data_IF_533297494049
#
_entry.id   IF_533297494049
#
_cell.length_a   1.000
_cell.length_b   1.000
_cell.length_c   1.000
_cell.angle_alpha   90.00
_cell.angle_beta   90.00
_cell.angle_gamma   90.00
#
_symmetry.space_group_name_H-M   'P 1'
#
loop_
_entity.id
_entity.type
_entity.pdbx_description
1 polymer ?
#
# COMPACT_ATOMS: atom_id res chain seq x y z
N UNK A 1 3.38 25.73 18.37
CA UNK A 1 4.36 24.62 19.27
C UNK A 1 3.78 23.52 20.00
N UNK A 2 3.92 22.78 20.03
CA UNK A 2 3.24 21.26 20.31
C UNK A 2 3.50 21.50 21.57
N UNK A 3 2.70 20.91 21.94
CA UNK A 3 2.55 21.13 23.92
C UNK A 3 3.67 19.76 23.93
N UNK A 4 4.64 20.11 24.75
CA UNK A 4 5.92 19.62 24.98
C UNK A 4 5.91 18.45 26.57
N UNK A 5 4.40 18.03 26.57
CA UNK A 5 4.72 17.43 27.82
C UNK A 5 4.18 15.13 27.38
N UNK A 6 3.96 15.58 26.19
CA UNK A 6 3.41 13.98 25.54
C UNK A 6 4.65 12.98 25.77
N UNK A 7 5.07 11.93 26.26
CA UNK A 7 6.64 11.04 26.44
C UNK A 7 5.81 10.01 24.95
N UNK A 8 4.70 9.99 24.80
CA UNK A 8 4.28 8.83 23.92
C UNK A 8 3.77 9.50 22.51
N UNK A 9 4.29 8.91 21.66
CA UNK A 9 3.56 9.29 20.36
C UNK A 9 3.19 8.00 19.21
N UNK A 10 1.98 8.35 19.00
CA UNK A 10 1.23 7.05 18.00
C UNK A 10 1.60 7.35 16.83
N UNK A 11 2.02 6.45 16.17
CA UNK A 11 2.11 6.64 14.37
C UNK A 11 1.37 5.30 13.69
N UNK A 12 0.41 6.28 12.76
CA UNK A 12 -0.09 4.91 12.05
C UNK A 12 -0.52 5.27 10.30
N UNK A 13 -0.76 4.41 9.74
CA UNK A 13 -1.16 4.45 8.30
C UNK A 13 -1.54 3.36 7.41
N UNK A 14 -1.59 3.45 6.44
CA UNK A 14 -2.08 2.53 5.45
C UNK A 14 -0.50 2.13 4.98
N UNK A 15 0.28 2.07 4.90
CA UNK A 15 1.78 2.55 4.15
C UNK A 15 2.66 1.60 5.29
N UNK A 16 2.62 0.25 5.37
CA UNK A 16 3.74 -0.35 6.57
C UNK A 16 5.35 0.76 6.48
N UNK A 17 5.52 0.30 4.82
CA UNK A 17 7.28 1.05 5.49
C UNK A 17 6.97 2.84 5.71
N UNK A 18 6.02 3.38 5.12
CA UNK A 18 6.46 4.95 5.74
C UNK A 18 6.00 5.20 7.47
N UNK A 19 5.13 4.44 7.57
CA UNK A 19 4.86 3.96 8.99
C UNK A 19 6.16 4.02 9.64
N UNK A 20 6.75 2.90 9.22
CA UNK A 20 8.00 2.60 10.42
C UNK A 20 8.84 3.48 10.05
N UNK A 21 9.10 4.16 8.45
CA UNK A 21 10.26 5.24 8.26
C UNK A 21 9.82 6.27 9.09
N UNK A 22 8.57 6.72 9.50
CA UNK A 22 8.33 7.88 10.09
C UNK A 22 8.70 7.74 11.94
N UNK A 23 8.47 6.56 12.18
CA UNK A 23 8.41 6.03 13.51
C UNK A 23 10.39 6.56 13.95
N UNK A 24 11.04 5.67 12.81
CA UNK A 24 12.41 5.87 12.85
C UNK A 24 13.25 7.16 12.75
N UNK A 25 12.62 8.40 11.96
CA UNK A 25 12.58 9.36 11.80
C UNK A 25 12.33 10.28 13.29
N UNK A 26 11.41 10.04 14.32
CA UNK A 26 11.12 10.47 15.43
C UNK A 26 12.08 10.15 16.41
N UNK A 27 12.49 8.51 16.24
CA UNK A 27 13.65 8.16 16.97
C UNK A 27 14.34 8.96 17.54
N UNK A 28 15.38 9.38 15.82
CA UNK A 28 16.44 9.88 15.83
C UNK A 28 16.25 11.57 16.25
N UNK A 29 15.06 11.73 15.68
CA UNK A 29 14.70 13.23 16.58
C UNK A 29 14.55 13.19 17.84
N UNK A 30 14.56 11.96 18.55
CA UNK A 30 14.13 12.61 19.91
C UNK A 30 15.57 11.95 20.91
N UNK A 31 16.38 10.99 20.12
CA UNK A 31 17.86 10.55 20.89
C UNK A 31 18.90 11.01 20.76
N UNK A 32 18.90 12.54 19.53
CA UNK A 32 19.81 13.18 19.13
C UNK A 32 20.89 12.72 18.79
N UNK A 33 21.08 11.05 18.57
CA UNK A 33 22.06 10.08 18.35
C UNK A 33 22.80 9.57 19.55
N UNK A 34 22.18 9.56 21.00
CA UNK A 34 22.61 9.24 22.11
C UNK A 34 22.27 8.27 22.86
N UNK A 35 21.12 8.15 22.47
CA UNK A 35 19.89 7.17 22.96
C UNK A 35 20.31 5.44 22.52
N UNK A 36 20.11 4.46 23.35
CA UNK A 36 19.23 3.11 22.83
C UNK A 36 17.73 2.82 22.64
N UNK A 37 18.05 2.26 21.24
CA UNK A 37 16.09 2.42 21.29
C UNK A 37 15.83 0.42 21.72
N UNK A 38 14.90 0.41 22.70
CA UNK A 38 14.43 -1.03 23.24
C UNK A 38 12.86 -1.19 21.68
N UNK A 39 13.15 -2.39 20.71
CA UNK A 39 12.08 -2.42 20.04
C UNK A 39 11.28 -3.80 20.20
N UNK A 40 10.18 -3.64 20.50
CA UNK A 40 9.44 -4.81 20.86
C UNK A 40 8.40 -4.94 19.35
N UNK A 41 8.69 -6.09 19.05
CA UNK A 41 7.42 -6.49 17.65
C UNK A 41 6.53 -7.53 18.19
N UNK A 42 4.82 -6.64 17.83
CA UNK A 42 3.79 -7.43 18.19
C UNK A 42 3.55 -8.43 16.97
N UNK A 43 3.98 -9.35 16.79
CA UNK A 43 3.47 -10.84 16.37
C UNK A 43 2.27 -11.13 16.70
N UNK A 44 1.15 -11.46 15.73
CA UNK A 44 -0.26 -12.23 16.01
C UNK A 44 -0.10 -13.52 17.30
N UNK A 45 0.92 -14.57 16.82
CA UNK A 45 1.14 -15.31 17.18
C UNK A 45 2.18 -15.15 18.86
N UNK A 46 2.82 -14.11 19.47
CA UNK A 46 3.59 -13.67 20.14
C UNK A 46 3.38 -12.91 21.56
N UNK A 47 1.72 -12.37 21.06
CA UNK A 47 1.59 -11.05 21.70
C UNK A 47 1.27 -11.11 23.02
N UNK A 48 1.33 -11.88 23.97
CA UNK A 48 1.18 -12.18 25.40
C UNK A 48 2.60 -11.77 26.07
N UNK A 49 3.72 -12.36 25.20
CA UNK A 49 5.24 -12.43 25.96
C UNK A 49 5.56 -10.49 25.33
N UNK A 50 5.39 -10.40 24.27
CA UNK A 50 5.37 -8.92 23.62
C UNK A 50 5.20 -7.81 24.90
N UNK A 51 3.62 -8.04 25.00
CA UNK A 51 2.62 -7.24 26.10
C UNK A 51 3.60 -7.53 27.05
N UNK A 52 4.32 -8.92 27.79
CA UNK A 52 4.72 -8.68 29.12
C UNK A 52 6.27 -8.01 29.20
N UNK A 53 6.76 -7.88 28.33
CA UNK A 53 8.31 -7.93 27.92
C UNK A 53 7.94 -6.02 28.23
N UNK A 54 6.95 -5.60 27.17
CA UNK A 54 6.52 -4.21 27.05
C UNK A 54 6.37 -3.96 28.48
N UNK A 55 5.40 -3.90 29.03
CA UNK A 55 5.16 -3.74 30.07
C UNK A 55 6.29 -3.84 31.39
N UNK A 56 7.34 -4.78 31.59
CA UNK A 56 8.17 -4.82 31.90
C UNK A 56 8.98 -3.63 31.98
N UNK A 57 9.61 -3.12 30.33
CA UNK A 57 10.64 -3.06 30.40
C UNK A 57 10.23 -0.83 30.44
N UNK A 58 8.95 -0.65 30.32
CA UNK A 58 8.28 0.56 30.53
C UNK A 58 8.25 1.04 32.42
N UNK A 59 7.97 -0.21 32.96
CA UNK A 59 7.88 -0.38 34.63
C UNK A 59 9.24 -0.25 34.77
N UNK A 60 10.04 -0.68 34.33
CA UNK A 60 11.11 -0.10 34.99
C UNK A 60 11.93 1.09 35.31
N UNK A 61 12.26 1.80 35.83
CA UNK A 61 12.89 3.07 36.09
C UNK A 61 14.97 2.79 35.86
N UNK A 62 14.95 1.80 36.71
CA UNK A 62 16.61 1.65 36.69
C UNK A 62 17.45 1.39 35.63
N UNK A 63 16.92 0.60 34.35
CA UNK A 63 17.56 0.16 33.36
C UNK A 63 17.56 0.82 31.99
N UNK A 64 17.09 2.26 32.08
CA UNK A 64 16.87 3.05 30.36
C UNK A 64 17.31 4.29 31.23
N UNK A 65 18.42 5.01 29.96
CA UNK A 65 18.82 6.61 30.15
C UNK A 65 17.66 7.07 30.46
N UNK A 66 17.64 8.69 30.63
CA UNK A 66 16.39 9.23 29.86
C UNK A 66 16.40 9.80 28.58
N UNK A 67 16.91 9.49 27.29
CA UNK A 67 17.71 9.43 26.60
C UNK A 67 16.83 8.14 25.92
N UNK A 68 16.93 6.85 26.27
CA UNK A 68 16.41 5.47 25.55
C UNK A 68 14.88 5.90 25.30
N UNK A 69 14.73 5.43 24.23
CA UNK A 69 13.41 4.92 23.47
C UNK A 69 12.94 3.55 23.53
N UNK A 70 11.67 3.62 24.03
CA UNK A 70 10.72 2.11 23.41
C UNK A 70 10.60 2.16 21.96
N UNK A 71 10.37 1.62 21.41
CA UNK A 71 9.43 1.00 20.22
C UNK A 71 8.86 0.11 20.18
N UNK A 72 7.39 0.38 20.10
CA UNK A 72 6.07 -0.69 20.23
C UNK A 72 6.04 -0.68 18.55
N UNK A 73 6.88 -1.83 17.83
CA UNK A 73 7.02 -1.91 16.25
C UNK A 73 5.91 -2.40 16.06
N UNK A 74 5.36 -2.49 14.96
CA UNK A 74 4.00 -3.02 14.35
C UNK A 74 3.17 -3.32 15.20
N UNK A 75 2.66 -3.08 15.69
CA UNK A 75 1.88 -2.76 17.15
C UNK A 75 0.23 -3.51 16.76
N UNK A 76 0.10 -4.68 16.19
CA UNK A 76 -1.38 -4.36 15.41
C UNK A 76 -2.49 -4.85 16.28
N UNK A 77 -2.36 -4.64 17.75
CA UNK A 77 -3.44 -4.63 18.47
C UNK A 77 -5.08 -3.63 17.98
N UNK A 78 -4.78 -2.83 16.97
CA UNK A 78 -5.47 -2.01 16.42
C UNK A 78 -6.79 -2.58 15.74
N UNK A 79 -6.45 -4.06 15.36
CA UNK A 79 -7.59 -4.79 14.52
C UNK A 79 -8.67 -5.46 15.18
N UNK A 80 -9.64 -5.95 14.49
CA UNK A 80 -11.06 -6.39 14.51
C UNK A 80 -10.74 -8.01 15.57
N UNK A 81 -9.07 -8.57 15.54
CA UNK A 81 -9.22 -9.59 16.42
C UNK A 81 -9.54 -9.74 17.59
N UNK A 82 -10.03 -11.02 18.03
CA UNK A 82 -10.68 -11.33 19.72
C UNK A 82 -9.45 -11.80 20.64
N UNK A 83 -9.26 -10.82 21.22
CA UNK A 83 -8.53 -11.25 22.23
C UNK A 83 -8.56 -11.92 23.88
N UNK A 84 -8.56 -12.91 24.12
CA UNK A 84 -8.71 -13.25 25.55
C UNK A 84 -8.41 -12.36 26.97
N UNK A 85 -9.11 -12.74 27.35
CA UNK A 85 -9.34 -11.75 29.26
C UNK A 85 -7.92 -11.30 29.06
N UNK A 86 -7.00 -12.20 29.37
CA UNK A 86 -6.01 -12.02 30.03
C UNK A 86 -5.40 -11.08 29.00
N UNK A 87 -5.32 -11.35 27.94
CA UNK A 87 -4.58 -10.34 26.71
C UNK A 87 -5.22 -8.97 26.77
N UNK A 88 -6.26 -8.60 26.98
CA UNK A 88 -7.61 -7.18 27.00
C UNK A 88 -6.91 -6.71 28.53
N UNK A 89 -6.52 -7.56 29.45
CA UNK A 89 -6.24 -7.12 30.54
C UNK A 89 -5.41 -6.11 30.37
N UNK A 90 -4.24 -7.40 30.31
CA UNK A 90 -2.73 -6.59 29.82
C UNK A 90 -2.43 -5.18 29.15
N UNK A 91 -3.47 -5.30 27.60
CA UNK A 91 -3.69 -4.18 26.60
C UNK A 91 -4.14 -2.68 27.92
N UNK A 92 -4.87 -3.25 28.33
CA UNK A 92 -5.36 -1.93 29.35
C UNK A 92 -4.49 -1.48 30.32
N UNK A 93 -3.47 -2.34 30.99
CA UNK A 93 -1.98 -2.29 31.69
C UNK A 93 -1.63 -1.50 31.19
N UNK A 94 -1.31 -1.78 29.91
CA UNK A 94 -0.03 -1.38 29.33
C UNK A 94 -0.01 0.13 28.73
N UNK A 95 -1.46 0.71 27.92
CA UNK A 95 -2.05 1.57 27.94
C UNK A 95 -2.59 2.73 29.31
N UNK A 96 -2.41 2.21 30.36
CA UNK A 96 -2.62 2.75 31.45
C UNK A 96 -0.96 3.18 32.14
N UNK A 97 0.00 2.06 32.03
CA UNK A 97 1.42 2.94 32.41
C UNK A 97 1.83 3.68 31.21
N UNK A 98 1.60 3.15 30.09
CA UNK A 98 1.81 4.71 28.94
C UNK A 98 1.13 6.16 29.35
N UNK A 99 -0.18 6.15 30.05
CA UNK A 99 -0.59 7.20 30.36
C UNK A 99 -0.36 8.00 31.52
N UNK A 100 0.16 7.20 32.60
CA UNK A 100 1.12 7.53 33.57
C UNK A 100 2.51 8.20 33.78
N UNK A 101 2.95 7.63 32.71
CA UNK A 101 4.59 7.49 32.44
C UNK A 101 5.19 8.88 32.20
N UNK A 102 5.41 9.67 32.45
CA UNK A 102 6.52 10.87 32.50
C UNK A 102 7.87 10.76 31.65
N UNK A 103 8.17 9.94 32.57
CA UNK A 103 9.77 9.65 32.00
C UNK A 103 10.85 8.80 30.79
N UNK A 104 9.92 8.64 29.90
CA UNK A 104 10.08 7.75 29.04
C UNK A 104 9.84 8.39 27.71
N UNK A 105 10.63 8.70 26.70
CA UNK A 105 9.58 8.33 24.99
C UNK A 105 9.50 6.90 24.96
N UNK A 106 7.75 7.24 24.56
CA UNK A 106 7.32 5.66 23.69
C UNK A 106 6.56 5.90 22.09
N UNK A 107 7.44 5.48 21.16
CA UNK A 107 7.19 5.67 19.93
C UNK A 107 5.95 3.98 19.81
N UNK A 108 4.75 4.17 19.09
CA UNK A 108 3.79 2.92 19.25
C UNK A 108 3.80 3.14 17.53
N UNK A 109 3.59 2.49 16.75
CA UNK A 109 3.67 1.86 15.37
C UNK A 109 2.88 1.25 14.93
N UNK A 110 1.48 1.32 14.43
CA UNK A 110 0.63 0.40 13.56
C UNK A 110 0.51 0.34 11.85
N UNK A 111 0.45 -0.29 11.32
CA UNK A 111 -0.15 -0.55 10.09
C UNK A 111 -1.65 -0.90 9.86
N UNK A 112 -2.00 -0.24 9.05
CA UNK A 112 -3.79 -0.56 9.08
C UNK A 112 -4.25 -0.85 9.64
N UNK A 113 -4.58 0.40 11.49
CA UNK A 113 -5.73 0.26 12.51
C UNK A 113 -6.83 0.02 11.95
N UNK A 114 -7.73 -0.62 12.12
CA UNK A 114 -9.23 -0.49 12.91
C UNK A 114 -9.50 1.07 12.73
N UNK A 115 -9.62 2.26 12.63
CA UNK A 115 -9.93 3.66 13.31
C UNK A 115 -11.25 3.57 13.90
N UNK A 116 -12.24 2.43 13.96
CA UNK A 116 -13.34 2.32 14.30
C UNK A 116 -13.50 1.87 15.83
N UNK A 117 -12.36 0.69 16.49
CA UNK A 117 -11.96 0.16 17.21
C UNK A 117 -12.05 1.13 18.54
N UNK A 118 -12.52 0.64 19.84
CA UNK A 118 -12.71 1.64 21.12
C UNK A 118 -11.19 1.68 21.23
N UNK A 119 -10.03 1.09 21.36
CA UNK A 119 -9.00 0.87 21.43
C UNK A 119 -8.27 1.81 20.60
N UNK A 120 -8.65 1.97 19.77
CA UNK A 120 -7.74 2.72 18.63
C UNK A 120 -8.31 4.16 18.93
N UNK A 121 -9.45 4.33 19.24
CA UNK A 121 -9.85 6.46 19.67
C UNK A 121 -9.56 6.24 21.14
N UNK A 122 -9.01 5.30 21.70
CA UNK A 122 -8.71 5.76 23.13
C UNK A 122 -7.19 6.19 22.86
N UNK A 123 -6.22 5.92 22.44
CA UNK A 123 -4.87 5.78 21.97
C UNK A 123 -5.06 6.77 21.88
N UNK A 124 -5.50 7.10 20.27
CA UNK A 124 -5.78 8.88 19.56
C UNK A 124 -6.08 9.75 20.39
N UNK A 125 -6.59 9.33 21.64
CA UNK A 125 -7.22 10.57 22.24
C UNK A 125 -6.61 11.07 23.22
N UNK A 126 -5.54 10.06 23.49
CA UNK A 126 -4.46 9.85 25.21
C UNK A 126 -3.13 10.82 24.80
N UNK A 127 -2.61 10.02 23.29
CA UNK A 127 -1.64 10.79 23.02
C UNK A 127 -0.82 11.63 21.61
N UNK A 128 -0.12 11.52 21.29
CA UNK A 128 0.42 12.37 20.18
C UNK A 128 0.39 11.44 19.12
N UNK A 129 -0.33 11.71 18.15
CA UNK A 129 -0.70 10.89 17.15
C UNK A 129 0.03 11.98 15.55
N UNK A 130 0.43 11.04 14.89
CA UNK A 130 0.85 11.58 13.22
C UNK A 130 0.54 10.15 12.27
N UNK A 131 -0.90 10.77 11.64
CA UNK A 131 -1.84 9.71 11.00
C UNK A 131 -1.01 10.30 9.80
N UNK A 132 0.03 9.11 8.71
CA UNK A 132 0.54 9.02 7.46
C UNK A 132 -0.52 9.53 6.40
N UNK A 133 -1.32 8.65 6.24
CA UNK A 133 -2.25 8.93 5.64
C UNK A 133 -2.49 10.23 4.86
N UNK A 134 -3.07 10.77 6.26
CA UNK A 134 -2.98 12.43 6.41
C UNK A 134 -2.18 13.11 5.99
N UNK A 135 -1.38 12.71 6.11
CA UNK A 135 0.14 13.42 5.59
C UNK A 135 0.51 13.03 3.70
N UNK A 136 -0.30 11.94 3.73
CA UNK A 136 -0.05 11.31 2.21
C UNK A 136 -0.96 12.38 1.16
N UNK A 137 -2.26 12.61 2.05
CA UNK A 137 -3.27 13.18 1.46
C UNK A 137 -2.49 14.73 0.88
N UNK A 138 -2.34 15.73 2.03
CA UNK A 138 -1.36 16.74 1.71
C UNK A 138 0.06 17.05 1.13
N UNK A 139 0.40 15.75 1.54
CA UNK A 139 1.81 16.00 0.52
C UNK A 139 1.59 15.05 -0.67
N UNK A 140 1.94 15.76 -1.72
CA UNK A 140 1.81 15.18 -3.33
C UNK A 140 3.19 14.00 -3.20
N UNK A 141 2.69 13.12 -3.53
CA UNK A 141 3.85 11.73 -3.96
C UNK A 141 5.44 12.28 -4.52
N UNK A 142 5.22 13.58 -5.04
CA UNK A 142 6.63 14.51 -5.33
C UNK A 142 7.37 14.80 -4.19
N UNK A 143 6.50 15.22 -3.15
CA UNK A 143 7.37 15.60 -1.94
C UNK A 143 7.97 14.57 -1.05
N UNK A 144 7.27 13.39 -1.65
CA UNK A 144 8.11 12.37 -0.51
C UNK A 144 9.44 11.33 -1.56
N UNK A 145 9.11 11.84 -2.84
CA UNK A 145 10.52 11.18 -3.17
C UNK A 145 11.30 12.56 -3.16
N UNK A 146 10.91 13.47 -3.00
CA UNK A 146 12.03 15.01 -3.09
C UNK A 146 12.55 14.92 -1.42
N UNK A 147 11.88 14.18 -0.61
CA UNK A 147 12.18 13.89 1.09
C UNK A 147 13.50 13.19 0.73
N UNK A 148 13.30 11.66 0.13
CA UNK A 148 14.55 11.26 -0.64
C UNK A 148 15.70 11.01 -0.71
N UNK A 149 15.57 12.43 -1.66
CA UNK A 149 16.60 12.30 -2.28
C UNK A 149 17.62 13.63 -1.39
N UNK A 150 16.47 15.02 -0.34
CA UNK A 150 16.98 15.70 -0.01
C UNK A 150 18.09 14.55 1.04
N UNK A 151 17.54 13.46 1.92
CA UNK A 151 18.26 13.04 2.77
C UNK A 151 19.62 12.40 2.46
N UNK A 152 19.85 12.35 1.27
CA UNK A 152 21.12 11.84 0.51
C UNK A 152 21.39 12.69 -0.21
N UNK A 153 21.27 14.44 0.33
CA UNK A 153 22.06 15.17 -0.19
C UNK A 153 21.87 15.81 -1.26
N UNK A 154 21.08 15.32 -2.19
CA UNK A 154 20.93 16.01 -3.89
C UNK A 154 19.36 16.20 -4.17
N UNK A 155 19.44 17.00 -5.39
CA UNK A 155 18.47 17.34 -5.78
C UNK A 155 17.84 16.56 -6.88
N UNK A 156 16.32 16.40 -6.97
CA UNK A 156 15.14 16.09 -8.08
C UNK A 156 14.75 16.66 -8.73
N UNK A 157 14.88 16.25 -10.41
CA UNK A 157 13.63 17.07 -10.97
C UNK A 157 12.41 16.37 -11.44
N UNK A 158 11.44 17.20 -11.45
CA UNK A 158 10.11 16.89 -11.77
C UNK A 158 10.19 15.95 -12.70
N UNK A 159 10.61 16.23 -13.77
CA UNK A 159 10.65 15.05 -14.77
C UNK A 159 10.92 13.23 -14.34
N UNK A 160 12.30 13.76 -13.70
CA UNK A 160 12.40 12.40 -13.07
C UNK A 160 11.96 11.45 -12.06
N UNK A 161 11.51 12.85 -11.58
CA UNK A 161 10.46 11.76 -10.26
C UNK A 161 9.09 10.94 -11.26
N UNK A 162 8.30 12.41 -12.59
CA UNK A 162 7.56 11.32 -12.98
C UNK A 162 7.52 9.92 -13.78
N UNK A 163 8.62 10.13 -14.32
CA UNK A 163 9.60 8.82 -14.68
C UNK A 163 9.76 7.72 -13.42
N UNK A 164 10.44 8.34 -12.25
CA UNK A 164 10.31 7.18 -11.25
C UNK A 164 8.67 6.61 -10.63
N UNK A 165 8.14 7.75 -11.01
CA UNK A 165 6.40 6.72 -10.74
C UNK A 165 6.30 6.12 -11.56
N UNK A 166 6.62 6.40 -12.96
CA UNK A 166 6.42 4.81 -14.28
C UNK A 166 7.02 4.03 -13.96
N UNK A 167 8.45 3.89 -13.29
CA UNK A 167 9.35 2.68 -13.79
C UNK A 167 8.90 2.01 -12.14
N UNK A 168 8.31 2.56 -11.26
CA UNK A 168 8.37 2.04 -9.46
C UNK A 168 7.32 1.71 -8.86
N UNK A 169 5.95 2.80 -9.54
CA UNK A 169 4.66 2.74 -9.07
C UNK A 169 4.53 3.46 -7.56
N UNK A 170 3.65 3.10 -7.00
CA UNK A 170 3.54 3.65 -5.41
C UNK A 170 4.18 3.02 -4.12
N UNK A 171 5.40 2.09 -4.61
CA UNK A 171 6.27 1.34 -3.70
C UNK A 171 7.07 2.39 -3.02
N UNK A 172 6.42 2.63 -2.28
CA UNK A 172 7.43 4.27 -1.83
C UNK A 172 9.12 3.10 -0.97
N UNK A 173 9.30 1.91 -0.72
CA UNK A 173 10.19 1.37 -0.32
C UNK A 173 11.33 0.56 -1.73
N UNK A 174 10.26 0.73 -2.41
CA UNK A 174 11.40 0.64 -4.03
C UNK A 174 11.85 2.06 -4.22
N UNK A 175 11.08 2.88 -4.07
CA UNK A 175 11.26 4.47 -4.67
C UNK A 175 12.33 4.93 -3.71
N UNK A 176 12.30 4.61 -2.58
CA UNK A 176 13.63 5.39 -1.42
C UNK A 176 14.91 4.23 -2.02
N UNK A 177 15.08 3.01 -2.25
CA UNK A 177 16.05 1.85 -2.56
C UNK A 177 16.87 2.86 -4.00
N UNK A 178 15.84 3.31 -5.01
CA UNK A 178 16.19 4.00 -6.28
C UNK A 178 16.81 5.14 -6.47
N UNK A 179 15.90 5.93 -5.56
CA UNK A 179 16.80 7.12 -5.13
C UNK A 179 18.24 7.47 -4.47
N UNK A 180 18.23 6.05 -3.86
CA UNK A 180 19.90 6.12 -2.79
C UNK A 180 20.72 5.58 -3.80
N UNK A 181 20.26 4.68 -4.90
CA UNK A 181 21.25 4.21 -5.94
C UNK A 181 21.53 5.73 -7.29
N UNK A 182 20.67 6.27 -7.44
CA UNK A 182 20.79 7.38 -7.82
C UNK A 182 21.44 8.35 -7.70
N UNK A 183 21.16 8.67 -6.08
CA UNK A 183 21.80 9.89 -5.28
C UNK A 183 23.69 9.20 -5.10
N UNK A 184 23.49 8.25 -4.73
CA UNK A 184 25.08 7.74 -5.11
C UNK A 184 25.83 7.79 -6.30
N UNK A 185 25.12 7.54 -7.66
CA UNK A 185 25.56 8.13 -9.02
C UNK A 185 26.21 9.65 -9.53
N UNK A 186 24.72 10.15 -8.84
CA UNK A 186 25.15 11.15 -8.97
C UNK A 186 26.11 12.60 -7.85
N UNK A 187 26.17 11.49 -7.04
CA UNK A 187 27.06 12.43 -5.80
C UNK A 187 28.20 12.37 -6.53
N UNK A 188 29.13 11.92 -7.42
CA UNK A 188 30.15 12.02 -7.83
C UNK A 188 30.23 13.38 -8.54
N UNK A 189 29.71 13.89 -8.97
CA UNK A 189 29.80 15.14 -10.10
C UNK A 189 28.26 15.85 -9.57
N UNK A 190 27.20 15.86 -10.06
CA UNK A 190 26.40 16.34 -10.48
C UNK A 190 25.08 16.90 -9.57
N UNK A 191 25.43 16.50 -8.14
CA UNK A 191 24.22 16.64 -7.25
C UNK A 191 22.79 16.50 -7.16
N UNK A 192 22.03 16.30 -8.69
CA UNK A 192 21.18 16.40 -8.82
C UNK A 192 20.70 15.53 -10.00
N UNK A 193 19.66 14.94 -9.39
CA UNK A 193 18.90 13.48 -10.69
C UNK A 193 18.15 14.01 -11.55
N UNK A 194 18.45 13.78 -12.76
CA UNK A 194 17.57 14.14 -13.70
C UNK A 194 17.55 12.70 -14.69
N UNK A 195 16.34 13.46 -15.12
CA UNK A 195 15.58 12.39 -15.95
C UNK A 195 16.26 10.91 -17.08
N UNK A 196 17.35 11.73 -17.32
CA UNK A 196 17.94 10.50 -17.98
C UNK A 196 19.02 10.14 -17.18
N UNK A 197 19.38 10.38 -15.93
CA UNK A 197 19.76 9.34 -14.98
C UNK A 197 19.13 8.36 -14.62
N UNK A 198 17.57 8.27 -14.53
CA UNK A 198 16.54 7.83 -14.10
C UNK A 198 15.98 6.59 -15.35
N UNK A 199 16.02 7.15 -16.70
CA UNK A 199 15.85 6.39 -17.83
C UNK A 199 17.64 5.55 -18.05
N UNK A 200 18.62 5.93 -17.64
CA UNK A 200 19.77 5.38 -17.72
C UNK A 200 20.06 3.87 -16.71
N UNK A 201 19.69 4.07 -15.34
CA UNK A 201 20.16 3.31 -14.24
C UNK A 201 18.85 2.67 -13.72
N UNK A 202 17.30 2.84 -13.89
CA UNK A 202 16.49 2.48 -12.80
C UNK A 202 16.24 1.28 -14.37
N UNK A 203 15.80 -0.09 -14.23
CA UNK A 203 15.15 -0.83 -14.75
C UNK A 203 13.66 -0.48 -14.47
N UNK A 204 12.91 -0.98 -15.39
CA UNK A 204 11.07 -0.87 -15.94
C UNK A 204 10.87 -1.85 -14.28
N UNK A 205 10.99 -1.24 -13.45
CA UNK A 205 10.42 -2.05 -11.77
C UNK A 205 8.65 -2.14 -12.16
N UNK A 206 8.27 -1.22 -12.76
CA UNK A 206 6.77 -1.06 -12.84
C UNK A 206 6.82 -2.20 -14.14
N UNK A 207 8.23 -2.65 -14.68
CA UNK A 207 7.80 -3.92 -15.61
C UNK A 207 8.15 -5.42 -15.06
N UNK A 208 8.82 -5.50 -13.75
CA UNK A 208 8.18 -6.06 -12.77
C UNK A 208 7.16 -6.49 -11.79
N UNK A 209 6.37 -5.58 -12.64
CA UNK A 209 4.66 -5.20 -12.58
C UNK A 209 4.26 -5.96 -12.11
N UNK A 210 3.92 -6.46 -10.97
CA UNK A 210 2.44 -7.45 -10.94
C UNK A 210 1.40 -6.49 -11.49
N UNK A 211 1.29 -5.88 -12.25
CA UNK A 211 0.25 -5.18 -13.33
C UNK A 211 0.65 -5.11 -14.99
N UNK A 212 1.82 -5.52 -14.89
CA UNK A 212 1.89 -6.12 -16.84
C UNK A 212 1.29 -7.16 -16.89
N UNK A 213 1.36 -8.27 -16.29
CA UNK A 213 0.42 -9.41 -16.27
C UNK A 213 -1.02 -8.87 -17.35
N UNK A 214 -1.46 -8.20 -16.37
CA UNK A 214 -2.90 -7.77 -16.38
C UNK A 214 -3.24 -6.70 -17.72
N UNK A 215 -1.72 -6.04 -17.41
CA UNK A 215 -2.53 -4.54 -18.89
C UNK A 215 -2.20 -5.84 -20.21
N UNK A 216 -1.05 -6.70 -20.18
CA UNK A 216 -1.36 -7.63 -21.00
C UNK A 216 -2.15 -7.89 -21.58
N UNK A 217 -2.90 -8.75 -20.41
CA UNK A 217 -3.68 -9.78 -20.83
C UNK A 217 -5.55 -9.00 -21.31
N UNK A 218 -5.90 -7.85 -20.68
CA UNK A 218 -6.75 -7.08 -21.38
C UNK A 218 -6.12 -5.88 -22.15
N UNK A 219 -5.18 -6.07 -22.83
CA UNK A 219 -4.97 -5.49 -24.28
C UNK A 219 -4.66 -6.56 -25.04
N UNK A 220 -5.14 -7.80 -24.85
CA UNK A 220 -4.91 -9.17 -25.77
C UNK A 220 -3.61 -9.39 -26.38
N UNK A 221 -2.61 -9.33 -25.61
CA UNK A 221 -1.00 -9.32 -25.85
C UNK A 221 -1.09 -10.51 -25.66
N UNK A 222 -0.93 -11.90 -25.77
CA UNK A 222 -0.70 -12.73 -25.67
C UNK A 222 1.11 -13.04 -25.17
N UNK A 223 1.57 -13.12 -26.63
CA UNK A 223 3.24 -12.68 -26.12
C UNK A 223 4.11 -12.18 -25.29
N UNK A 224 3.15 -10.78 -24.49
CA UNK A 224 3.74 -10.28 -23.86
C UNK A 224 3.11 -10.61 -22.03
N UNK A 225 2.14 -11.31 -22.26
CA UNK A 225 1.30 -11.89 -21.21
C UNK A 225 1.52 -12.98 -20.50
N UNK A 226 2.57 -13.86 -21.92
CA UNK A 226 3.50 -14.86 -21.29
C UNK A 226 4.49 -14.78 -21.17
N UNK A 227 5.40 -13.72 -21.62
CA UNK A 227 6.75 -12.84 -20.89
C UNK A 227 6.72 -12.54 -19.65
N UNK A 228 5.39 -12.07 -19.10
CA UNK A 228 5.31 -10.80 -18.01
C UNK A 228 4.87 -12.13 -16.77
N UNK A 229 4.11 -13.02 -17.23
CA UNK A 229 4.25 -14.53 -16.16
C UNK A 229 5.28 -15.01 -16.20
N UNK A 230 6.27 -15.13 -17.08
CA UNK A 230 7.45 -15.89 -16.01
C UNK A 230 8.13 -14.87 -15.22
N UNK A 231 8.07 -13.84 -16.11
CA UNK A 231 8.84 -12.77 -14.49
C UNK A 231 8.54 -12.51 -13.84
N UNK A 232 6.98 -12.60 -13.56
CA UNK A 232 6.33 -12.52 -12.09
C UNK A 232 6.71 -14.05 -11.54
N UNK A 233 6.39 -15.16 -11.92
CA UNK A 233 6.81 -16.31 -11.16
C UNK A 233 8.26 -16.66 -11.05
N UNK A 234 9.10 -15.72 -11.65
CA UNK A 234 10.66 -15.54 -11.10
C UNK A 234 10.95 -15.27 -10.01
N UNK A 235 9.83 -14.07 -9.20
CA UNK A 235 10.20 -13.20 -8.12
C UNK A 235 9.09 -13.92 -7.32
N UNK A 236 7.63 -14.09 -7.34
CA UNK A 236 6.80 -14.98 -6.80
C UNK A 236 6.20 -16.23 -6.81
N UNK A 237 5.99 -17.26 -5.47
CA UNK A 237 5.41 -18.55 -5.45
C UNK A 237 4.18 -18.42 -5.69
N UNK A 238 3.11 -17.38 -5.86
CA UNK A 238 2.00 -18.07 -5.71
C UNK A 238 1.26 -16.69 -6.56
N UNK A 239 0.21 -17.28 -7.32
CA UNK A 239 -0.57 -16.93 -8.75
C UNK A 239 -1.65 -16.66 -8.10
N UNK A 240 -2.52 -16.84 -6.82
CA UNK A 240 -3.83 -16.04 -6.13
C UNK A 240 -3.62 -14.56 -6.54
N UNK A 241 -2.68 -13.34 -6.17
CA UNK A 241 -2.51 -12.27 -6.12
C UNK A 241 -2.78 -11.21 -7.23
N UNK A 242 -2.49 -12.65 -8.50
CA UNK A 242 -2.50 -11.80 -10.00
C UNK A 242 -3.92 -12.43 -10.28
N UNK A 243 -4.33 -13.60 -9.94
CA UNK A 243 -5.81 -14.15 -10.69
C UNK A 243 -6.29 -12.92 -9.75
N UNK A 244 -6.22 -12.51 -8.16
CA UNK A 244 -7.16 -11.30 -7.77
C UNK A 244 -7.37 -10.26 -8.91
N UNK A 245 -6.29 -9.78 -8.80
CA UNK A 245 -5.92 -8.23 -10.17
C UNK A 245 -6.65 -8.29 -11.07
N UNK A 246 -6.91 -9.46 -12.04
CA UNK A 246 -7.29 -10.21 -12.97
C UNK A 246 -8.86 -9.73 -12.97
N UNK A 247 -9.01 -10.45 -12.03
CA UNK A 247 -10.74 -10.69 -11.42
C UNK A 247 -11.20 -9.51 -11.32
N UNK A 248 -10.64 -8.10 -10.16
CA UNK A 248 -10.69 -7.03 -9.53
C UNK A 248 -10.53 -6.21 -11.26
N UNK A 249 -10.17 -6.05 -12.09
CA UNK A 249 -9.81 -5.65 -13.34
C UNK A 249 -11.07 -5.81 -14.03
N UNK A 250 -11.45 -7.58 -14.45
CA UNK A 250 -12.57 -7.73 -14.94
C UNK A 250 -14.05 -7.15 -14.38
N UNK A 251 -14.02 -7.49 -13.34
CA UNK A 251 -15.43 -7.23 -12.62
C UNK A 251 -15.82 -5.50 -13.55
N UNK A 252 -14.94 -4.51 -13.39
CA UNK A 252 -14.39 -2.90 -13.64
C UNK A 252 -15.09 -2.68 -15.26
N UNK A 253 -14.47 -3.82 -15.94
CA UNK A 253 -14.12 -3.72 -17.42
C UNK A 253 -16.05 -3.93 -17.26
N UNK A 254 -16.67 -5.18 -17.06
CA UNK A 254 -18.04 -5.41 -16.66
C UNK A 254 -19.14 -3.97 -16.64
N UNK A 255 -18.80 -3.70 -15.41
CA UNK A 255 -19.43 -2.46 -14.98
C UNK A 255 -19.30 -1.73 -16.33
N UNK A 256 -18.33 -1.04 -17.04
CA UNK A 256 -18.18 -0.20 -18.20
C UNK A 256 -18.76 -0.80 -19.26
N UNK A 257 -18.43 -1.51 -19.51
CA UNK A 257 -18.95 -2.54 -20.60
C UNK A 257 -20.78 -2.31 -20.34
N UNK A 258 -21.54 -3.33 -19.17
CA UNK A 258 -22.84 -2.33 -19.32
C UNK A 258 -23.42 -1.04 -18.99
N UNK A 259 -22.45 -0.13 -18.41
CA UNK A 259 -22.94 1.57 -18.49
C UNK A 259 -22.83 2.01 -19.97
N UNK A 260 -21.94 1.54 -21.05
CA UNK A 260 -21.95 1.33 -23.00
C UNK A 260 -23.10 0.61 -23.16
N UNK A 261 -23.77 -0.27 -22.89
CA UNK A 261 -24.61 -1.10 -23.32
C UNK A 261 -25.87 -0.30 -23.02
N UNK A 262 -25.99 0.05 -21.53
CA UNK A 262 -27.16 0.99 -21.59
C UNK A 262 -27.02 2.47 -22.04
N UNK A 263 -26.10 2.88 -22.79
CA UNK A 263 -26.12 4.37 -23.37
C UNK A 263 -25.88 5.43 -22.41
N UNK A 264 -25.32 4.71 -20.59
CA UNK A 264 -25.26 5.16 -19.55
C UNK A 264 -23.44 6.35 -19.90
N UNK A 265 -22.80 5.81 -20.40
CA UNK A 265 -21.59 5.84 -20.76
C UNK A 265 -21.08 5.96 -22.22
N UNK A 266 -20.89 7.25 -22.76
CA UNK A 266 -20.58 7.37 -24.34
C UNK A 266 -18.60 7.15 -23.78
N UNK A 267 -18.26 6.41 -25.16
CA UNK A 267 -16.57 6.20 -24.81
C UNK A 267 -16.29 7.53 -26.14
N UNK A 268 -16.77 8.00 -26.47
CA UNK A 268 -16.27 9.14 -27.55
C UNK A 268 -15.41 10.44 -26.95
N UNK A 269 -16.09 10.94 -25.82
CA UNK A 269 -15.76 11.94 -25.31
C UNK A 269 -15.23 11.74 -23.90
N UNK A 270 -13.82 11.96 -23.71
CA UNK A 270 -13.10 12.12 -22.71
C UNK A 270 -13.69 12.89 -21.84
N UNK A 271 -13.81 14.09 -22.08
CA UNK A 271 -14.33 15.88 -21.45
C UNK A 271 -15.16 15.12 -20.42
N UNK A 272 -16.21 14.36 -20.75
CA UNK A 272 -17.62 14.12 -20.37
C UNK A 272 -17.72 13.28 -19.19
N UNK A 273 -16.47 12.32 -19.27
CA UNK A 273 -16.41 10.62 -18.67
C UNK A 273 -16.72 10.97 -16.80
N UNK A 274 -16.32 12.08 -16.43
CA UNK A 274 -16.56 12.53 -14.70
C UNK A 274 -18.52 12.72 -14.69
N UNK A 275 -18.67 14.01 -15.67
CA UNK A 275 -20.24 13.61 -15.31
C UNK A 275 -21.17 12.80 -15.84
N UNK A 276 -21.01 11.81 -16.78
CA UNK A 276 -21.37 10.91 -17.23
C UNK A 276 -21.48 10.18 -16.09
N UNK A 277 -20.45 9.43 -15.72
CA UNK A 277 -20.18 8.54 -14.30
C UNK A 277 -21.12 9.26 -12.97
N UNK A 278 -21.12 11.07 -12.91
CA UNK A 278 -22.08 11.09 -11.74
C UNK A 278 -23.55 11.02 -12.10
N UNK A 279 -23.64 11.03 -13.70
CA UNK A 279 -25.15 10.91 -13.56
C UNK A 279 -25.77 9.75 -13.40
N UNK A 280 -24.80 8.98 -14.57
CA UNK A 280 -25.06 7.17 -14.42
C UNK A 280 -25.22 6.51 -12.54
N UNK A 281 -24.27 7.18 -11.75
CA UNK A 281 -24.29 7.16 -10.01
C UNK A 281 -25.32 7.65 -9.63
N UNK A 282 -26.13 8.32 -10.03
CA UNK A 282 -27.27 8.91 -9.04
C UNK A 282 -28.35 7.72 -10.08
N UNK A 283 -28.48 7.33 -11.07
CA UNK A 283 -29.40 6.83 -11.89
C UNK A 283 -29.94 5.40 -10.77
N UNK A 284 -28.40 4.75 -10.96
CA UNK A 284 -28.46 3.77 -9.99
C UNK A 284 -28.32 3.54 -8.46
N UNK A 285 -28.72 4.92 -7.76
CA UNK A 285 -28.66 4.46 -6.30
C UNK A 285 -27.46 4.35 -5.75
N UNK A 286 -26.72 4.59 -6.64
CA UNK A 286 -24.83 4.39 -5.91
C UNK A 286 -24.13 5.58 -4.90
N UNK A 287 -24.71 7.06 -5.03
CA UNK A 287 -24.17 8.13 -4.39
C UNK A 287 -23.92 7.71 -3.17
N UNK A 288 -24.60 6.81 -2.31
CA UNK A 288 -24.19 6.94 -0.72
C UNK A 288 -23.76 5.72 -0.14
N UNK A 289 -22.67 4.72 -1.04
CA UNK A 289 -22.04 3.70 -0.77
C UNK A 289 -20.11 3.80 -0.13
N UNK A 290 -20.38 3.26 0.58
CA UNK A 290 -18.79 3.37 1.29
C UNK A 290 -17.71 3.22 0.40
N UNK A 291 -16.66 3.09 0.44
CA UNK A 291 -15.54 3.15 -0.18
C UNK A 291 -15.36 1.50 -0.17
N UNK A 292 -15.54 1.29 -2.35
CA UNK A 292 -15.34 -0.18 -2.54
C UNK A 292 -14.86 -0.11 -3.69
N UNK A 293 -13.50 -0.53 -3.67
CA UNK A 293 -12.63 -0.89 -4.85
C UNK A 293 -13.26 -1.56 -6.18
N UNK A 294 -14.31 -2.01 -6.00
CA UNK A 294 -15.01 -2.96 -7.02
C UNK A 294 -16.13 -2.27 -7.49
N UNK A 295 -15.94 -0.79 -7.18
CA UNK A 295 -17.44 0.22 -7.73
C UNK A 295 -16.38 0.77 -8.62
N UNK A 296 -17.17 0.82 -10.07
CA UNK A 296 -16.60 1.75 -10.88
C UNK A 296 -16.78 3.14 -10.36
N UNK A 297 -17.81 3.84 -9.71
CA UNK A 297 -18.65 5.10 -9.77
C UNK A 297 -17.80 5.77 -8.20
N UNK A 298 -16.68 4.97 -8.17
CA UNK A 298 -15.91 5.38 -7.01
C UNK A 298 -14.37 5.28 -7.44
N UNK A 299 -13.94 4.73 -8.22
CA UNK A 299 -12.66 5.09 -9.05
C UNK A 299 -12.07 6.28 -9.96
N UNK A 300 -11.16 6.34 -9.44
CA UNK A 300 -10.13 7.54 -10.24
C UNK A 300 -10.79 7.66 -11.74
N UNK A 301 -11.31 8.50 -12.51
CA UNK A 301 -12.15 8.78 -13.95
C UNK A 301 -10.29 8.58 -14.66
N UNK A 302 -9.42 9.01 -14.60
CA UNK A 302 -8.05 8.67 -15.63
C UNK A 302 -8.05 7.04 -15.44
N UNK A 303 -8.03 6.74 -14.20
CA UNK A 303 -8.44 5.30 -14.37
C UNK A 303 -9.37 4.48 -15.29
N UNK A 304 -10.49 4.98 -15.10
CA UNK A 304 -11.38 4.20 -16.22
C UNK A 304 -11.22 4.89 -17.60
N UNK A 305 -10.45 5.86 -17.97
CA UNK A 305 -10.26 5.98 -18.88
C UNK A 305 -9.60 5.14 -19.66
N UNK A 306 -8.35 4.54 -18.86
CA UNK A 306 -7.27 4.10 -19.49
C UNK A 306 -8.26 2.85 -19.73
N UNK A 307 -9.21 2.32 -18.99
CA UNK A 307 -9.73 0.72 -19.17
C UNK A 307 -10.80 1.07 -20.67
N UNK A 308 -10.97 2.36 -20.88
CA UNK A 308 -12.19 2.40 -22.01
C UNK A 308 -11.81 1.04 -23.06
N UNK A 309 -10.31 1.71 -23.47
CA UNK A 309 -9.53 1.48 -24.69
C UNK A 309 -9.60 0.35 -25.14
N UNK A 310 -9.21 -0.84 -23.61
CA UNK A 310 -8.94 -2.60 -23.61
C UNK A 310 -10.34 -2.86 -23.63
N UNK A 311 -11.53 -2.18 -22.93
CA UNK A 311 -12.66 -2.77 -22.63
C UNK A 311 -13.48 -2.46 -24.30
N UNK A 312 -13.37 -2.15 -24.92
CA UNK A 312 -13.73 -1.99 -25.87
C UNK A 312 -13.68 -3.06 -27.26
N UNK A 313 -12.59 -3.86 -26.59
CA UNK A 313 -11.89 -5.06 -27.31
C UNK A 313 -12.15 -6.21 -26.99
N UNK A 314 -13.45 -6.07 -25.69
CA UNK A 314 -14.02 -7.36 -25.32
C UNK A 314 -15.51 -7.05 -25.34
N UNK A 315 -15.95 -8.12 -25.64
CA UNK A 315 -17.88 -8.44 -25.57
C UNK A 315 -18.03 -8.59 -24.09
N UNK A 316 -19.62 -8.35 -23.82
CA UNK A 316 -19.71 -8.66 -22.32
C UNK A 316 -19.64 -9.93 -21.92
N UNK A 317 -20.00 -10.95 -23.28
CA UNK A 317 -19.84 -12.76 -23.61
C UNK A 317 -18.52 -12.83 -22.72
N UNK A 318 -17.58 -12.27 -23.62
CA UNK A 318 -16.32 -13.00 -23.34
C UNK A 318 -15.77 -12.37 -21.75
N UNK A 319 -16.25 -10.82 -21.47
CA UNK A 319 -16.26 -10.72 -19.96
C UNK A 319 -16.81 -11.44 -19.01
N UNK A 320 -17.84 -12.10 -19.29
CA UNK A 320 -18.21 -13.10 -18.19
C UNK A 320 -17.77 -14.17 -18.21
N UNK A 321 -17.29 -14.93 -18.95
CA UNK A 321 -16.39 -16.05 -19.46
C UNK A 321 -15.25 -16.08 -19.04
N UNK A 322 -14.77 -14.91 -18.81
CA UNK A 322 -13.81 -14.55 -18.23
C UNK A 322 -13.55 -14.79 -16.58
N UNK A 323 -14.82 -14.33 -15.97
CA UNK A 323 -14.90 -14.10 -14.84
C UNK A 323 -15.13 -15.44 -14.22
N UNK A 324 -15.57 -16.53 -14.53
CA UNK A 324 -15.69 -17.91 -14.49
C UNK A 324 -14.19 -18.54 -14.78
N UNK A 325 -13.79 -18.56 -15.77
CA UNK A 325 -12.64 -18.70 -16.04
C UNK A 325 -11.40 -18.46 -15.19
N UNK A 326 -11.26 -17.47 -14.60
CA UNK A 326 -10.69 -16.86 -13.50
C UNK A 326 -10.83 -17.53 -11.74
N UNK A 327 -12.26 -17.65 -11.58
CA UNK A 327 -12.91 -18.42 -10.32
C UNK A 327 -13.08 -20.14 -10.65
N UNK A 328 -12.47 -20.72 -11.72
CA UNK A 328 -12.10 -22.03 -12.15
C UNK A 328 -10.26 -22.17 -11.44
N UNK A 329 -10.06 -21.21 -12.16
CA UNK A 329 -8.17 -21.04 -11.79
C UNK A 329 -8.17 -20.99 -10.41
N UNK A 330 -8.88 -20.33 -9.83
CA UNK A 330 -8.82 -20.25 -7.91
C UNK A 330 -8.72 -21.76 -7.49
N UNK A 331 -9.61 -22.42 -7.82
CA UNK A 331 -9.81 -23.91 -7.84
C UNK A 331 -9.01 -24.88 -8.18
N UNK A 332 -8.03 -24.67 -9.36
CA UNK A 332 -7.45 -25.94 -9.69
C UNK A 332 -5.90 -25.12 -9.21
N UNK A 333 -5.96 -24.32 -8.65
CA UNK A 333 -4.75 -23.71 -7.91
C UNK A 333 -4.45 -24.52 -6.55
N UNK A 334 -6.06 -25.09 -6.05
CA UNK A 334 -6.21 -26.04 -4.42
C UNK A 334 -5.57 -26.83 -4.96
N UNK A 335 -5.35 -27.47 -6.45
CA UNK A 335 -4.74 -28.85 -6.57
C UNK A 335 -3.70 -29.12 -7.05
N UNK A 336 -2.90 -29.57 -6.29
CA UNK A 336 -1.50 -29.44 -5.56
C UNK A 336 -0.25 -30.41 -6.76
N UNK A 337 -1.35 -30.71 -8.07
CA UNK A 337 -0.40 -30.95 -8.83
C UNK A 337 -0.74 -30.41 -10.41
N UNK A 338 -0.96 -29.67 -10.50
CA UNK A 338 -0.61 -28.38 -11.45
C UNK A 338 0.05 -27.02 -11.26
N UNK A 339 1.13 -26.67 -12.38
CA UNK A 339 1.97 -25.73 -12.39
C UNK A 339 1.27 -24.31 -12.65
N UNK A 340 1.46 -23.58 -11.95
CA UNK A 340 0.56 -22.09 -11.30
C UNK A 340 0.59 -21.24 -12.69
N UNK A 341 1.67 -21.15 -13.03
CA UNK A 341 1.85 -20.51 -14.10
C UNK A 341 1.07 -21.28 -15.98
N UNK A 342 1.37 -22.75 -15.78
CA UNK A 342 0.01 -23.30 -16.97
C UNK A 342 -1.16 -23.00 -16.73
N UNK A 343 -1.88 -22.50 -15.10
CA UNK A 343 -3.03 -22.50 -14.98
C UNK A 343 -3.19 -21.07 -15.72
N UNK A 344 -2.75 -20.15 -15.50
CA UNK A 344 -2.82 -18.59 -15.89
C UNK A 344 -2.49 -18.56 -17.52
N UNK A 345 -1.64 -19.77 -18.22
CA UNK A 345 -1.63 -19.74 -19.90
C UNK A 345 -2.89 -20.43 -20.22
N UNK A 346 -3.43 -21.56 -19.42
CA UNK A 346 -4.42 -21.79 -19.99
C UNK A 346 -5.95 -21.09 -19.53
N UNK A 347 -6.10 -20.26 -19.06
CA UNK A 347 -6.66 -18.87 -18.90
C UNK A 347 -6.86 -18.13 -20.28
N UNK A 348 -5.51 -17.36 -20.17
CA UNK A 348 -5.55 -16.84 -21.66
C UNK A 348 -5.48 -17.13 -22.94
N UNK A 349 -5.18 -18.73 -23.14
CA UNK A 349 -5.92 -19.05 -24.47
C UNK A 349 -7.39 -19.74 -24.26
N UNK A 350 -8.07 -19.82 -23.45
CA UNK A 350 -9.44 -19.71 -23.49
C UNK A 350 -10.22 -18.51 -23.26
N UNK A 351 -9.87 -17.92 -22.95
CA UNK A 351 -10.45 -16.11 -22.95
C UNK A 351 -10.16 -15.12 -24.00
N UNK A 352 -8.50 -15.37 -24.99
CA UNK A 352 -8.44 -14.32 -25.63
C UNK A 352 -8.78 -15.14 -27.13
N UNK A 353 -8.68 -15.98 -27.47
CA UNK A 353 -9.24 -16.53 -28.22
C UNK A 353 -7.88 -16.87 -28.99
N UNK A 354 -7.03 -17.68 -29.23
CA UNK A 354 -6.75 -18.31 -30.56
C UNK A 354 -6.52 -19.29 -30.53
#
# INVERSE_FOLDING_TARGET
MPNNNKSVTFVHGSDDFLVDRRARILYDEICDGNGEIFQFECDQHNILNTLKDAISAISTDSLFDENDTIWLRSFDIFGNQKFSELENSMILELINLLSNSHAKNVIISSSNPDKRTRLFKEVFTKFDTIDIDKTLISNNFKEIVRSFASEQGVKIDDDAINILYEKCGSNYRVLEQEVQKLSTYVSGGKGKISSDDVKLLIDDYASENFFEPVEAFFNKNIRAFSRSIKRFFFVNSDARPLISALQSRNRLMIQIKTLIISKKLNCQNKFSLKKELEYASKFYHMDNLKKDQFNIFLQNPWYIEKMLNSCQQFTISQLLKLQISLSDAIKDLSNYHEDQQSILNKVAIRCLGI
#
